data_IF_153586951770
#
_entry.id   IF_153586951770
#
_cell.length_a   1.000
_cell.length_b   1.000
_cell.length_c   1.000
_cell.angle_alpha   90.00
_cell.angle_beta   90.00
_cell.angle_gamma   90.00
#
_symmetry.space_group_name_H-M   'P 1'
#
loop_
_entity.id
_entity.type
_entity.pdbx_description
1 polymer ?
#
# COMPACT_ATOMS: atom_id res chain seq x y z
N UNK A 1 -17.16 -13.40 7.88
CA UNK A 1 -16.50 -14.12 6.54
C UNK A 1 -15.92 -15.07 7.75
N UNK A 2 -16.00 -16.29 7.17
CA UNK A 2 -15.52 -17.28 8.24
C UNK A 2 -14.34 -17.83 7.36
N UNK A 3 -13.12 -17.32 7.55
CA UNK A 3 -11.64 -17.61 7.02
C UNK A 3 -11.30 -18.93 7.26
N UNK A 4 -10.99 -19.85 6.30
CA UNK A 4 -11.19 -20.73 7.06
C UNK A 4 -9.26 -21.33 7.30
N UNK A 5 -8.57 -21.23 8.32
CA UNK A 5 -7.15 -21.03 8.65
C UNK A 5 -6.65 -22.16 8.24
N UNK A 6 -7.53 -23.59 8.25
CA UNK A 6 -7.15 -24.98 8.39
C UNK A 6 -6.40 -25.38 6.30
N UNK A 7 -7.39 -24.44 5.82
CA UNK A 7 -7.44 -24.30 4.29
C UNK A 7 -6.37 -23.41 4.35
N UNK A 8 -6.11 -22.17 4.47
CA UNK A 8 -5.21 -21.09 4.09
C UNK A 8 -3.63 -21.85 4.58
N UNK A 9 -3.47 -22.59 5.56
CA UNK A 9 -2.34 -23.38 6.05
C UNK A 9 -2.28 -24.30 5.18
N UNK A 10 -2.85 -25.27 4.74
CA UNK A 10 -2.28 -26.22 3.54
C UNK A 10 -2.07 -25.87 2.40
N UNK A 11 -2.58 -24.85 1.97
CA UNK A 11 -2.31 -23.84 0.86
C UNK A 11 -0.89 -23.64 0.84
N UNK A 12 -0.55 -22.80 2.14
CA UNK A 12 1.08 -22.63 2.17
C UNK A 12 1.71 -23.92 2.47
N UNK A 13 1.31 -25.27 2.69
CA UNK A 13 2.08 -26.20 3.21
C UNK A 13 1.96 -26.73 1.45
N UNK A 14 1.37 -26.82 0.83
CA UNK A 14 1.28 -26.81 -0.99
C UNK A 14 2.54 -25.90 -1.47
N UNK A 15 2.56 -24.66 -1.43
CA UNK A 15 3.74 -24.06 -1.56
C UNK A 15 5.21 -23.96 -1.74
N UNK A 16 5.11 -25.09 -0.27
CA UNK A 16 6.30 -25.61 0.11
C UNK A 16 6.97 -26.47 -0.29
N UNK A 17 6.26 -27.45 -0.95
CA UNK A 17 6.27 -29.00 -1.41
C UNK A 17 7.10 -29.25 -2.59
N UNK A 18 7.59 -28.37 -3.72
CA UNK A 18 8.25 -28.65 -4.79
C UNK A 18 9.78 -28.14 -4.59
N UNK A 19 10.57 -29.35 -4.60
CA UNK A 19 12.18 -29.49 -5.40
C UNK A 19 13.01 -30.05 -3.87
N UNK A 20 13.97 -30.36 -4.68
CA UNK A 20 14.67 -31.89 -3.66
C UNK A 20 16.11 -30.94 -3.01
N UNK A 21 16.53 -29.91 -3.42
CA UNK A 21 17.59 -29.19 -2.95
C UNK A 21 17.58 -28.33 -1.61
N UNK A 22 17.46 -28.39 -0.28
CA UNK A 22 17.48 -27.51 0.95
C UNK A 22 17.32 -28.12 2.08
N UNK A 23 17.66 -29.16 2.28
CA UNK A 23 17.95 -29.77 3.87
C UNK A 23 18.39 -28.51 4.88
N UNK A 24 18.81 -27.89 4.65
CA UNK A 24 19.61 -26.09 5.19
C UNK A 24 18.55 -25.30 5.68
N UNK A 25 17.81 -24.92 4.21
CA UNK A 25 16.97 -24.17 4.97
C UNK A 25 15.56 -24.93 5.34
N UNK A 26 14.99 -25.98 5.22
CA UNK A 26 14.29 -26.47 5.89
C UNK A 26 14.32 -26.43 7.27
N UNK A 27 15.38 -26.71 8.20
CA UNK A 27 16.21 -27.00 9.46
C UNK A 27 16.00 -25.30 9.83
N UNK A 28 16.54 -24.02 9.04
CA UNK A 28 15.82 -23.10 9.43
C UNK A 28 14.61 -22.03 9.17
N UNK A 29 13.81 -22.44 8.52
CA UNK A 29 12.26 -22.37 8.12
C UNK A 29 12.11 -23.21 9.45
N UNK A 30 12.17 -24.29 9.76
CA UNK A 30 11.44 -25.15 10.83
C UNK A 30 11.58 -24.26 12.19
N UNK A 31 12.65 -23.48 12.32
CA UNK A 31 13.17 -23.10 13.29
C UNK A 31 12.31 -21.88 13.56
N UNK A 32 12.16 -21.08 12.44
CA UNK A 32 11.41 -20.01 12.19
C UNK A 32 9.58 -19.56 12.61
N UNK A 33 9.55 -21.46 12.24
CA UNK A 33 8.06 -21.90 12.13
C UNK A 33 7.91 -22.34 13.14
N UNK A 34 8.52 -23.10 14.37
CA UNK A 34 8.77 -23.27 15.38
C UNK A 34 8.44 -22.19 16.61
N UNK A 35 9.41 -21.15 16.27
CA UNK A 35 9.16 -19.96 16.98
C UNK A 35 7.40 -19.03 16.80
N UNK A 36 7.31 -19.19 15.57
CA UNK A 36 5.73 -18.11 15.28
C UNK A 36 4.59 -19.28 15.75
N UNK A 37 4.47 -20.87 15.56
CA UNK A 37 3.94 -21.07 16.77
C UNK A 37 3.65 -21.07 17.84
N UNK A 38 4.93 -21.43 18.88
CA UNK A 38 4.92 -20.96 20.12
C UNK A 38 4.40 -19.70 20.30
N UNK A 39 4.66 -18.43 19.55
CA UNK A 39 4.54 -17.16 19.90
C UNK A 39 2.63 -17.06 20.09
N UNK A 40 1.81 -17.89 18.45
CA UNK A 40 0.33 -18.51 18.17
C UNK A 40 -0.25 -19.43 19.73
N UNK A 41 0.77 -20.43 20.11
CA UNK A 41 0.47 -20.83 21.45
C UNK A 41 0.27 -20.26 22.87
N UNK A 42 1.43 -19.64 22.66
CA UNK A 42 1.60 -18.58 23.71
C UNK A 42 0.51 -17.64 23.77
N UNK A 43 -0.38 -17.09 22.55
CA UNK A 43 -1.67 -16.25 22.43
C UNK A 43 -2.57 -16.91 22.68
N UNK A 44 -2.99 -18.20 21.86
CA UNK A 44 -3.80 -18.71 22.60
C UNK A 44 -3.98 -19.20 23.67
N UNK A 45 -3.00 -19.59 24.43
CA UNK A 45 -2.68 -19.56 26.22
C UNK A 45 -3.32 -18.70 26.93
N UNK A 46 -2.97 -17.12 26.35
CA UNK A 46 -3.02 -16.12 26.45
C UNK A 46 -4.15 -15.48 26.57
N UNK A 47 -5.11 -15.67 25.41
CA UNK A 47 -6.91 -15.51 24.98
C UNK A 47 -7.36 -16.12 26.11
N UNK A 48 -7.11 -17.99 26.46
CA UNK A 48 -7.92 -18.44 27.39
C UNK A 48 -7.99 -17.97 28.70
N UNK A 49 -6.79 -17.18 29.28
CA UNK A 49 -6.59 -16.66 30.15
C UNK A 49 -6.94 -15.07 30.91
N UNK A 50 -6.79 -14.34 29.34
CA UNK A 50 -6.97 -12.89 29.79
C UNK A 50 -8.76 -12.75 29.50
N UNK A 51 -9.61 -12.99 30.68
CA UNK A 51 -10.73 -12.50 30.74
C UNK A 51 -10.71 -11.65 32.01
N UNK A 52 -9.37 -12.09 32.68
CA UNK A 52 -8.89 -10.93 33.58
C UNK A 52 -7.81 -9.49 33.05
N UNK A 53 -7.86 -8.33 32.77
CA UNK A 53 -7.41 -7.57 33.02
C UNK A 53 -7.02 -6.93 31.57
N UNK A 54 -7.41 -6.14 31.21
CA UNK A 54 -7.37 -5.11 30.22
C UNK A 54 -5.80 -3.78 30.74
N UNK A 55 -5.41 -3.71 29.12
CA UNK A 55 -4.33 -2.62 29.24
C UNK A 55 -3.00 -3.45 29.29
N UNK A 56 -2.43 -3.58 27.98
CA UNK A 56 -0.86 -3.34 27.41
C UNK A 56 -0.95 -4.14 26.15
N UNK A 57 -1.47 -3.67 25.34
CA UNK A 57 -1.53 -3.61 23.20
C UNK A 57 -0.34 -3.11 22.68
N UNK A 58 0.27 -1.55 23.18
CA UNK A 58 1.09 -0.78 22.06
C UNK A 58 2.47 -1.82 21.77
N UNK A 59 3.25 -2.30 23.33
CA UNK A 59 4.60 -3.00 22.66
C UNK A 59 4.64 -4.29 21.94
N UNK A 60 3.66 -4.58 21.82
CA UNK A 60 3.86 -6.23 21.11
C UNK A 60 3.71 -5.84 19.47
N UNK A 61 2.81 -4.93 18.94
CA UNK A 61 3.10 -4.62 17.62
C UNK A 61 4.62 -4.37 17.57
N UNK A 62 4.97 -3.17 18.18
CA UNK A 62 6.26 -2.95 17.77
C UNK A 62 7.71 -3.64 17.90
N UNK A 63 6.94 -4.64 18.50
CA UNK A 63 8.41 -6.04 18.20
C UNK A 63 7.91 -6.76 17.09
N UNK A 64 6.87 -7.05 16.03
CA UNK A 64 6.84 -7.98 15.49
C UNK A 64 7.22 -6.95 13.90
N UNK A 65 7.29 -6.06 14.11
CA UNK A 65 8.17 -5.11 12.98
C UNK A 65 9.36 -4.79 13.10
N UNK A 66 10.26 -5.41 13.86
CA UNK A 66 11.67 -5.73 14.33
C UNK A 66 12.33 -6.58 13.89
N UNK A 67 11.27 -7.69 13.23
CA UNK A 67 11.98 -9.48 12.99
C UNK A 67 12.13 -9.40 11.31
N UNK A 68 10.67 -8.62 10.96
CA UNK A 68 10.71 -8.26 9.61
C UNK A 68 12.12 -7.57 8.44
N UNK A 69 12.67 -6.56 9.03
CA UNK A 69 13.56 -5.84 8.48
C UNK A 69 14.92 -7.20 7.98
N UNK A 70 14.99 -7.48 8.99
CA UNK A 70 16.28 -8.64 8.74
C UNK A 70 16.63 -9.60 8.17
N UNK A 71 14.85 -10.27 8.09
CA UNK A 71 14.71 -11.19 6.66
C UNK A 71 14.90 -10.57 5.32
N UNK A 72 14.78 -9.41 5.51
CA UNK A 72 14.20 -8.36 3.71
C UNK A 72 15.96 -8.40 2.96
N UNK A 73 16.59 -7.75 4.38
CA UNK A 73 17.82 -7.74 3.60
C UNK A 73 19.19 -8.97 3.54
N UNK A 74 18.76 -10.17 3.81
CA UNK A 74 19.42 -11.42 3.38
C UNK A 74 19.15 -11.97 1.92
N UNK A 75 17.70 -11.96 1.99
CA UNK A 75 17.29 -12.18 0.59
C UNK A 75 17.47 -11.47 -0.70
N UNK A 76 18.19 -9.91 -0.39
CA UNK A 76 18.58 -9.20 -1.77
C UNK A 76 20.42 -9.40 -1.66
N UNK A 77 20.43 -10.02 -0.88
CA UNK A 77 22.14 -10.17 -0.64
C UNK A 77 22.60 -11.47 -1.38
N UNK A 78 20.98 -12.33 -1.61
CA UNK A 78 21.36 -14.56 -2.22
C UNK A 78 21.09 -13.61 -3.54
N UNK A 79 20.41 -13.00 -4.35
CA UNK A 79 20.64 -12.22 -5.53
C UNK A 79 21.70 -12.38 -6.24
N UNK A 80 22.89 -11.73 -5.95
CA UNK A 80 24.17 -11.72 -6.33
C UNK A 80 25.08 -12.61 -6.25
N UNK A 81 24.71 -13.96 -6.04
CA UNK A 81 25.56 -15.46 -6.10
C UNK A 81 24.82 -16.36 -6.57
N UNK A 82 23.83 -16.17 -7.41
CA UNK A 82 23.46 -16.97 -8.12
C UNK A 82 23.10 -17.23 -9.86
N UNK A 83 24.00 -15.64 -10.35
CA UNK A 83 23.60 -15.39 -11.89
C UNK A 83 24.85 -15.82 -12.80
N UNK A 84 25.29 -16.88 -12.13
CA UNK A 84 26.32 -17.89 -12.94
C UNK A 84 25.37 -19.30 -13.13
N UNK A 85 24.84 -19.13 -14.43
CA UNK A 85 24.65 -20.89 -15.26
C UNK A 85 23.01 -20.48 -15.75
N UNK A 86 22.90 -20.66 -16.57
CA UNK A 86 21.67 -21.04 -17.69
C UNK A 86 20.06 -21.22 -17.13
N UNK A 87 19.20 -20.35 -17.85
CA UNK A 87 18.00 -20.15 -17.19
C UNK A 87 17.79 -19.08 -16.83
N UNK A 88 18.16 -17.99 -16.84
CA UNK A 88 18.23 -17.28 -15.49
C UNK A 88 16.84 -16.00 -15.70
N UNK A 89 15.86 -16.14 -17.13
CA UNK A 89 14.93 -15.43 -17.34
C UNK A 89 13.48 -16.29 -16.67
N UNK A 90 13.28 -17.15 -17.09
CA UNK A 90 12.35 -18.12 -16.27
C UNK A 90 12.37 -18.76 -15.10
N UNK A 91 13.64 -18.21 -14.29
CA UNK A 91 14.25 -18.88 -12.92
C UNK A 91 13.62 -17.16 -12.50
N UNK A 92 14.06 -16.07 -12.74
CA UNK A 92 13.57 -15.04 -12.56
C UNK A 92 12.08 -14.73 -12.45
N UNK A 93 11.53 -15.09 -13.55
CA UNK A 93 9.99 -14.93 -13.52
C UNK A 93 8.82 -15.93 -12.55
N UNK A 94 9.76 -17.09 -12.28
CA UNK A 94 9.31 -17.99 -11.73
C UNK A 94 9.39 -17.41 -9.54
N UNK A 95 10.43 -17.05 -9.51
CA UNK A 95 11.07 -16.13 -8.25
C UNK A 95 9.91 -15.09 -8.09
N UNK A 96 9.69 -14.12 -9.01
CA UNK A 96 8.86 -13.27 -8.90
C UNK A 96 7.64 -13.66 -8.63
N UNK A 97 7.12 -14.67 -9.32
CA UNK A 97 5.72 -15.32 -8.92
C UNK A 97 5.34 -15.96 -7.96
N UNK A 98 6.39 -16.40 -6.88
CA UNK A 98 6.58 -16.90 -5.60
C UNK A 98 6.55 -16.10 -4.55
N UNK A 99 7.35 -14.71 -4.84
CA UNK A 99 7.78 -13.57 -3.97
C UNK A 99 6.16 -12.77 -4.05
N UNK A 100 5.51 -12.52 -5.04
CA UNK A 100 4.16 -11.86 -5.51
C UNK A 100 3.04 -12.56 -4.93
N UNK A 101 3.08 -13.97 -4.63
CA UNK A 101 2.13 -14.64 -3.98
C UNK A 101 2.60 -15.19 -2.42
N UNK A 102 3.50 -15.36 -2.55
CA UNK A 102 4.13 -14.86 -0.62
C UNK A 102 3.32 -13.61 0.07
N UNK A 103 3.51 -12.09 -0.77
CA UNK A 103 3.17 -10.67 -0.12
C UNK A 103 1.59 -11.16 -0.28
N UNK A 104 0.58 -11.20 -1.07
CA UNK A 104 -0.74 -11.63 -1.41
C UNK A 104 -1.19 -12.42 -0.03
N UNK A 105 -0.54 -13.30 0.41
CA UNK A 105 -0.86 -14.43 1.25
C UNK A 105 -0.59 -13.72 2.69
N UNK A 106 0.69 -12.46 2.64
CA UNK A 106 0.91 -12.11 3.67
C UNK A 106 -0.11 -10.61 4.25
N UNK A 107 -0.59 -9.93 3.28
CA UNK A 107 -1.70 -8.67 2.90
C UNK A 107 -2.96 -9.96 3.64
N UNK A 108 -3.42 -10.45 3.00
CA UNK A 108 -4.77 -11.59 3.92
C UNK A 108 -4.59 -12.04 4.92
N UNK A 109 -3.15 -12.37 5.59
CA UNK A 109 -3.42 -12.95 6.91
C UNK A 109 -3.00 -11.44 7.74
N UNK A 110 -2.13 -10.50 7.47
CA UNK A 110 -2.22 -9.16 8.37
C UNK A 110 -3.75 -8.66 8.67
N UNK A 111 -4.34 -8.20 7.63
CA UNK A 111 -6.27 -8.03 7.34
C UNK A 111 -6.91 -8.68 8.41
N UNK A 112 -6.46 -10.51 7.99
CA UNK A 112 -6.96 -11.12 8.44
C UNK A 112 -7.07 -10.91 10.38
N UNK A 113 -6.22 -10.83 10.44
CA UNK A 113 -5.52 -10.32 12.01
C UNK A 113 -5.94 -9.48 13.02
N UNK A 114 -6.07 -7.93 11.50
CA UNK A 114 -6.81 -7.15 12.21
C UNK A 114 -7.99 -6.88 12.32
N UNK A 115 -8.96 -7.49 11.60
CA UNK A 115 -10.22 -7.58 11.30
C UNK A 115 -10.40 -8.48 12.56
N UNK A 116 -10.05 -9.30 12.88
CA UNK A 116 -10.33 -10.00 14.10
C UNK A 116 -10.13 -9.39 15.61
N UNK A 117 -9.03 -8.37 15.46
CA UNK A 117 -8.83 -7.60 16.76
C UNK A 117 -10.07 -6.38 16.63
N UNK A 118 -10.30 -6.18 15.56
CA UNK A 118 -11.36 -4.61 15.80
C UNK A 118 -12.46 -5.32 16.15
N UNK A 119 -13.16 -4.36 17.02
CA UNK A 119 -14.40 -4.42 17.51
C UNK A 119 -15.53 -3.95 16.56
N UNK A 120 -16.60 -4.85 16.06
CA UNK A 120 -17.32 -4.34 15.78
C UNK A 120 -17.64 -3.09 15.34
N UNK A 121 -17.22 -2.29 14.51
CA UNK A 121 -17.59 -0.83 13.87
C UNK A 121 -19.11 -1.33 13.13
N UNK A 122 -19.91 -0.25 14.13
CA UNK A 122 -21.26 -0.01 13.83
C UNK A 122 -21.52 0.93 12.58
N UNK A 123 -21.42 0.05 11.35
CA UNK A 123 -22.20 1.33 9.88
C UNK A 123 -21.19 1.19 9.11
N UNK A 124 -20.10 0.73 8.55
CA UNK A 124 -19.62 0.89 7.10
C UNK A 124 -20.27 -0.81 6.27
N UNK A 125 -21.36 -0.06 5.73
CA UNK A 125 -22.43 -0.45 4.71
C UNK A 125 -21.73 -0.87 3.51
N UNK A 126 -21.76 -1.94 3.48
CA UNK A 126 -20.44 -2.44 2.10
C UNK A 126 -21.45 -1.96 0.88
N UNK A 127 -23.13 -1.61 1.01
CA UNK A 127 -23.79 -1.16 -0.30
C UNK A 127 -22.88 0.27 -0.41
N UNK A 128 -22.54 1.13 0.43
CA UNK A 128 -21.88 2.25 0.27
C UNK A 128 -20.85 2.41 -0.57
N UNK A 129 -20.16 1.30 -0.33
CA UNK A 129 -19.11 1.36 -1.47
C UNK A 129 -18.94 0.57 -2.46
N UNK A 130 -20.43 0.63 -3.10
CA UNK A 130 -20.59 -0.60 -4.42
C UNK A 130 -20.16 0.72 -5.43
N UNK A 131 -19.43 -0.19 -6.69
CA UNK A 131 -19.12 0.63 -7.98
C UNK A 131 -20.73 1.64 -8.33
N UNK A 132 -21.64 1.29 -8.59
CA UNK A 132 -22.44 1.95 -8.24
C UNK A 132 -22.54 3.29 -7.79
N UNK A 133 -22.29 3.33 -6.91
CA UNK A 133 -22.18 4.64 -5.63
C UNK A 133 -21.12 5.18 -5.68
N UNK A 134 -20.08 4.53 -5.77
CA UNK A 134 -18.75 5.55 -6.09
C UNK A 134 -18.13 5.66 -7.36
N UNK A 135 -19.26 5.42 -8.30
CA UNK A 135 -19.01 5.83 -9.70
C UNK A 135 -20.49 6.23 -10.52
N UNK A 136 -21.05 6.38 -9.51
CA UNK A 136 -22.45 7.01 -10.83
C UNK A 136 -21.72 8.42 -10.86
N UNK A 137 -22.83 8.62 -11.46
CA UNK A 137 -22.54 10.24 -12.49
C UNK A 137 -22.92 11.48 -11.55
N UNK A 138 -23.75 11.62 -10.37
CA UNK A 138 -23.96 12.35 -9.72
C UNK A 138 -22.51 12.28 -9.07
N UNK A 139 -21.52 11.27 -7.94
CA UNK A 139 -20.99 11.80 -7.48
C UNK A 139 -19.70 12.38 -8.27
N UNK A 140 -19.23 11.46 -9.86
CA UNK A 140 -18.63 12.14 -10.52
C UNK A 140 -18.49 13.49 -10.86
N UNK A 141 -19.72 14.04 -11.17
CA UNK A 141 -20.07 15.49 -11.18
C UNK A 141 -19.45 16.26 -10.09
N UNK A 142 -20.01 15.53 -8.80
CA UNK A 142 -20.01 16.46 -8.00
C UNK A 142 -17.75 16.26 -7.29
N UNK A 143 -17.25 15.57 -7.39
CA UNK A 143 -16.26 14.86 -7.35
C UNK A 143 -15.32 15.56 -8.19
N UNK A 144 -15.50 16.56 -9.21
CA UNK A 144 -14.89 17.61 -9.86
C UNK A 144 -15.23 18.89 -9.34
N UNK A 145 -15.97 19.04 -8.77
CA UNK A 145 -16.19 20.03 -8.06
C UNK A 145 -15.58 20.31 -6.61
N UNK A 146 -15.40 18.99 -5.81
CA UNK A 146 -14.82 18.85 -4.50
C UNK A 146 -13.34 18.63 -4.92
N UNK A 147 -12.48 18.23 -6.44
CA UNK A 147 -11.31 18.19 -6.46
C UNK A 147 -10.96 19.73 -6.47
N UNK A 148 -11.72 20.59 -7.67
CA UNK A 148 -11.25 21.78 -7.23
C UNK A 148 -11.44 22.60 -5.96
N UNK A 149 -11.98 22.49 -5.32
CA UNK A 149 -12.18 22.94 -3.96
C UNK A 149 -11.06 22.22 -2.66
N UNK A 150 -10.60 21.18 -3.22
CA UNK A 150 -9.37 21.07 -2.13
C UNK A 150 -7.83 21.81 -2.47
N UNK A 151 -7.81 21.85 -0.79
CA UNK A 151 -6.08 22.81 -1.01
C UNK A 151 -5.28 21.61 -1.13
N UNK A 152 -3.92 22.06 -1.52
CA UNK A 152 -2.79 21.24 -0.91
C UNK A 152 -2.73 21.65 0.18
N UNK A 153 -1.99 20.48 1.18
CA UNK A 153 -1.32 20.70 2.44
C UNK A 153 -0.40 21.30 2.68
N UNK A 154 -0.03 21.85 3.42
CA UNK A 154 0.62 22.76 3.70
C UNK A 154 1.91 21.95 4.24
N UNK A 155 2.85 20.76 3.88
CA UNK A 155 3.96 19.96 4.46
C UNK A 155 5.02 20.71 5.20
N UNK A 156 5.22 22.14 4.41
CA UNK A 156 6.81 22.62 4.90
C UNK A 156 6.62 23.93 4.59
N UNK A 157 7.31 24.74 4.86
CA UNK A 157 7.49 26.41 3.83
C UNK A 157 8.69 25.71 2.81
N UNK A 158 7.62 24.72 2.10
CA UNK A 158 8.44 25.04 0.40
C UNK A 158 7.95 25.99 -0.35
N UNK A 159 9.02 26.68 -1.05
CA UNK A 159 9.02 27.23 -1.57
C UNK A 159 8.30 26.98 -2.70
N UNK A 160 7.51 27.60 -3.75
CA UNK A 160 6.66 27.00 -4.96
C UNK A 160 7.93 26.99 -5.93
N UNK A 161 7.34 26.01 -6.93
CA UNK A 161 8.03 25.36 -8.37
C UNK A 161 7.53 24.90 -9.22
N UNK A 162 7.22 25.09 -10.52
CA UNK A 162 6.95 24.11 -11.27
C UNK A 162 6.35 22.90 -11.59
N UNK A 163 5.27 22.39 -11.24
CA UNK A 163 5.16 21.09 -11.49
C UNK A 163 5.78 19.73 -12.35
N UNK A 164 7.00 19.05 -11.15
CA UNK A 164 7.68 18.63 -11.53
C UNK A 164 7.47 17.24 -12.49
N UNK A 165 6.38 16.27 -11.30
CA UNK A 165 5.84 14.91 -11.31
C UNK A 165 5.00 15.00 -11.22
N UNK A 166 4.17 14.03 -12.13
CA UNK A 166 2.55 13.65 -12.05
C UNK A 166 3.01 11.85 -11.84
N UNK A 167 1.72 11.30 -10.98
CA UNK A 167 1.66 10.63 -10.48
C UNK A 167 0.09 9.75 -11.01
N UNK A 168 -0.46 8.53 -11.05
CA UNK A 168 -1.66 8.00 -11.74
C UNK A 168 -1.81 7.70 -10.40
N UNK A 169 -3.50 7.97 -9.73
CA UNK A 169 -3.99 7.49 -8.73
C UNK A 169 -5.23 6.34 -9.29
N UNK A 170 -5.00 5.25 -9.42
CA UNK A 170 -5.84 4.49 -10.38
C UNK A 170 -6.94 3.96 -9.57
N UNK A 171 -8.03 3.71 -9.73
CA UNK A 171 -9.19 3.41 -9.12
C UNK A 171 -9.32 2.44 -9.97
N UNK A 172 -9.82 0.85 -9.33
CA UNK A 172 -10.06 -0.33 -10.51
C UNK A 172 -10.77 -1.25 -9.75
N UNK A 173 -11.56 -2.33 -10.22
CA UNK A 173 -12.00 -3.56 -9.67
C UNK A 173 -10.68 -4.37 -9.56
N UNK A 174 -10.72 -5.45 -8.41
CA UNK A 174 -9.75 -6.72 -8.44
C UNK A 174 -10.46 -7.49 -7.28
N UNK A 175 -10.69 -8.67 -7.96
CA UNK A 175 -11.23 -9.55 -7.26
C UNK A 175 -12.81 -9.21 -6.36
N UNK A 176 -13.27 -8.08 -7.45
CA UNK A 176 -14.54 -7.88 -7.15
C UNK A 176 -15.27 -6.44 -6.55
N UNK A 177 -14.10 -5.89 -5.67
CA UNK A 177 -14.06 -5.03 -5.01
C UNK A 177 -13.12 -3.62 -5.81
N UNK A 178 -13.85 -2.53 -5.10
CA UNK A 178 -13.02 -1.41 -5.81
C UNK A 178 -11.74 -1.22 -5.07
N UNK A 179 -10.51 -0.98 -5.31
CA UNK A 179 -9.38 -0.68 -5.34
C UNK A 179 -8.79 0.44 -5.76
N UNK A 180 -7.76 0.82 -4.59
CA UNK A 180 -6.51 1.91 -5.08
C UNK A 180 -5.00 0.70 -5.71
N UNK A 181 -5.04 1.31 -6.79
CA UNK A 181 -3.49 0.47 -7.27
C UNK A 181 -2.07 1.09 -6.79
N UNK A 182 -1.45 0.27 -6.30
CA UNK A 182 0.01 1.02 -5.86
C UNK A 182 1.02 0.10 -6.63
N UNK A 183 2.59 0.75 -6.40
CA UNK A 183 3.42 -0.05 -6.96
C UNK A 183 4.44 -0.19 -5.96
N UNK A 184 4.76 -0.78 -5.79
CA UNK A 184 6.19 -1.73 -4.68
C UNK A 184 7.17 -1.22 -5.85
N UNK A 185 8.35 -0.33 -5.15
CA UNK A 185 9.22 -0.55 -5.81
C UNK A 185 10.22 -1.03 -5.50
N UNK A 186 11.26 -1.62 -6.09
CA UNK A 186 12.61 -2.54 -6.42
C UNK A 186 13.35 -2.07 -5.08
N UNK A 187 13.95 -2.84 -4.36
CA UNK A 187 14.77 -2.85 -2.89
C UNK A 187 16.12 -1.92 -3.86
N UNK A 188 16.47 -2.06 -4.93
CA UNK A 188 17.52 -1.80 -5.40
C UNK A 188 17.89 -0.79 -6.26
N UNK A 189 16.65 0.53 -5.72
CA UNK A 189 16.83 1.78 -5.85
C UNK A 189 17.29 2.66 -4.85
N UNK A 190 18.55 3.56 -5.72
CA UNK A 190 18.66 4.26 -4.12
C UNK A 190 17.96 5.40 -3.43
N UNK A 191 16.71 5.73 -3.97
CA UNK A 191 15.54 6.50 -3.07
C UNK A 191 14.15 5.80 -3.44
N UNK A 192 13.94 5.90 -2.19
CA UNK A 192 12.16 5.17 -2.04
C UNK A 192 12.19 3.84 -2.02
N UNK A 193 13.18 2.97 -1.90
CA UNK A 193 13.88 1.42 -2.14
C UNK A 193 12.31 0.63 -1.22
N UNK A 194 11.39 -0.68 -1.71
CA UNK A 194 10.58 -0.66 -1.40
C UNK A 194 8.94 0.10 -0.54
N UNK A 195 9.09 1.29 -0.85
CA UNK A 195 8.37 2.04 -0.89
C UNK A 195 6.82 1.83 -1.36
N UNK A 196 5.84 1.94 -1.15
CA UNK A 196 4.43 1.85 -1.99
C UNK A 196 4.26 3.31 -2.38
N UNK A 197 4.28 3.44 -3.36
CA UNK A 197 3.82 4.65 -4.61
C UNK A 197 2.90 4.26 -5.51
N UNK A 198 2.23 5.49 -5.79
CA UNK A 198 1.57 5.87 -7.28
C UNK A 198 2.00 5.73 -8.45
N UNK A 199 2.03 4.51 -9.82
CA UNK A 199 2.65 4.83 -10.68
C UNK A 199 2.76 6.02 -11.08
N UNK A 200 3.76 6.61 -11.24
CA UNK A 200 4.49 8.01 -11.71
C UNK A 200 5.38 8.75 -11.69
N UNK A 201 6.26 9.68 -12.44
CA UNK A 201 7.47 10.03 -12.52
C UNK A 201 7.21 11.41 -12.77
N UNK A 202 8.70 11.97 -13.78
CA UNK A 202 9.19 13.01 -13.86
C UNK A 202 8.31 14.17 -15.69
N UNK A 203 7.46 14.74 -15.13
CA UNK A 203 7.47 15.21 -16.57
C UNK A 203 8.39 15.69 -17.50
N UNK A 204 8.39 14.88 -18.78
CA UNK A 204 9.01 14.96 -19.78
C UNK A 204 8.56 16.58 -20.94
N UNK A 205 9.47 17.01 -21.30
CA UNK A 205 9.54 17.92 -22.49
C UNK A 205 8.11 17.72 -23.09
N UNK A 206 8.29 16.11 -23.68
CA UNK A 206 6.73 15.78 -24.72
C UNK A 206 6.00 15.95 -24.30
N UNK A 207 5.87 15.90 -22.76
CA UNK A 207 4.31 15.60 -21.59
C UNK A 207 4.09 16.88 -22.38
N UNK A 208 1.88 17.00 -22.65
CA UNK A 208 1.48 17.85 -22.69
C UNK A 208 0.76 18.49 -21.59
N UNK A 209 0.52 17.55 -20.40
CA UNK A 209 0.15 17.98 -19.58
C UNK A 209 0.80 16.90 -18.08
N UNK A 210 -0.21 16.95 -16.86
CA UNK A 210 0.58 16.23 -15.94
C UNK A 210 -0.09 14.91 -15.93
N UNK A 211 -1.90 14.90 -16.83
CA UNK A 211 -2.50 14.02 -17.09
C UNK A 211 -1.80 12.62 -18.05
N UNK A 212 -1.55 13.67 -19.11
CA UNK A 212 0.05 12.70 -20.17
C UNK A 212 0.90 11.73 -19.27
N UNK A 213 1.84 13.06 -18.40
CA UNK A 213 3.08 12.00 -17.94
C UNK A 213 2.58 11.21 -16.67
N UNK A 214 1.25 11.13 -16.30
CA UNK A 214 0.64 10.20 -15.33
C UNK A 214 0.33 8.95 -16.09
N UNK A 215 -0.17 9.09 -17.19
CA UNK A 215 -0.50 7.85 -18.15
C UNK A 215 0.32 7.13 -18.66
N UNK A 216 1.82 7.88 -19.14
CA UNK A 216 2.54 7.35 -20.17
C UNK A 216 3.80 6.37 -18.70
N UNK A 217 3.80 6.81 -17.69
CA UNK A 217 4.90 6.29 -16.54
C UNK A 217 3.69 5.21 -16.04
N UNK A 218 2.50 5.43 -15.97
CA UNK A 218 1.98 3.99 -15.06
C UNK A 218 2.33 3.19 -17.01
N UNK A 219 1.88 3.72 -18.00
CA UNK A 219 2.32 2.44 -18.84
C UNK A 219 3.57 1.96 -19.22
N UNK A 220 4.47 3.08 -18.79
CA UNK A 220 5.96 2.33 -19.08
C UNK A 220 6.02 1.35 -17.88
N UNK A 221 5.67 1.25 -16.15
CA UNK A 221 5.92 1.18 -14.76
C UNK A 221 5.32 -0.04 -15.00
N UNK A 222 4.00 -0.38 -15.46
CA UNK A 222 3.50 -1.24 -14.68
C UNK A 222 2.01 -2.05 -16.07
N UNK A 223 2.58 -1.69 -17.86
CA UNK A 223 2.41 -1.92 -18.46
C UNK A 223 0.64 -1.93 -18.39
N UNK A 224 -0.02 -0.52 -17.61
CA UNK A 224 -1.31 -0.17 -17.71
C UNK A 224 -1.75 -0.02 -18.74
N UNK A 225 -2.57 -0.05 -19.92
CA UNK A 225 -3.13 0.23 -21.01
C UNK A 225 -3.87 1.65 -20.52
N UNK A 226 -3.46 2.48 -21.62
CA UNK A 226 -3.90 3.77 -21.72
C UNK A 226 -4.39 3.94 -23.18
N UNK A 227 -5.90 4.44 -23.04
CA UNK A 227 -6.80 4.10 -23.95
C UNK A 227 -8.44 4.50 -23.68
N UNK A 228 -8.92 4.16 -24.34
CA UNK A 228 -10.48 3.88 -24.05
C UNK A 228 -10.91 4.02 -22.78
N UNK A 229 -10.19 2.55 -22.48
CA UNK A 229 -10.56 2.28 -20.98
C UNK A 229 -10.01 2.85 -19.59
N UNK A 230 -9.79 4.45 -19.98
CA UNK A 230 -9.12 5.09 -18.54
C UNK A 230 -10.12 6.01 -18.86
N UNK A 231 -10.73 6.28 -17.77
CA UNK A 231 -11.94 7.19 -17.42
C UNK A 231 -10.51 8.08 -16.22
N UNK A 232 -10.62 9.50 -16.63
CA UNK A 232 -9.75 10.61 -15.74
C UNK A 232 -10.79 11.47 -15.49
N UNK A 233 -10.95 11.73 -13.55
CA UNK A 233 -11.93 11.83 -13.10
C UNK A 233 -11.67 12.67 -12.45
N UNK A 234 -10.70 13.01 -12.40
CA UNK A 234 -10.15 14.58 -12.29
C UNK A 234 -9.05 14.67 -12.09
N UNK A 235 -7.88 16.18 -11.44
CA UNK A 235 -6.27 15.71 -10.50
C UNK A 235 -6.83 16.93 -9.38
N UNK A 236 -5.92 16.41 -8.55
CA UNK A 236 -5.74 16.44 -6.97
C UNK A 236 -4.76 17.74 -7.07
N UNK A 237 -4.55 19.10 -6.11
CA UNK A 237 -3.62 20.06 -6.12
C UNK A 237 -2.28 19.80 -6.61
N UNK A 238 -1.49 20.60 -6.96
CA UNK A 238 0.11 19.91 -6.31
C UNK A 238 0.41 19.79 -5.13
N UNK A 239 1.13 18.88 -4.91
CA UNK A 239 2.20 18.46 -3.40
C UNK A 239 3.07 18.90 -3.12
N UNK A 240 3.67 19.81 -2.26
CA UNK A 240 4.78 20.06 -2.48
C UNK A 240 5.77 18.26 -1.73
N UNK A 241 6.90 17.87 -2.51
CA UNK A 241 7.57 16.66 -2.32
C UNK A 241 8.90 17.36 -1.15
N UNK A 242 9.16 16.22 -0.77
CA UNK A 242 10.89 16.45 0.10
C UNK A 242 11.93 16.44 -0.74
N UNK A 243 11.93 16.69 -1.68
CA UNK A 243 12.83 16.83 -2.76
C UNK A 243 12.44 18.39 -3.33
N UNK A 244 13.56 19.30 -2.89
CA UNK A 244 13.39 20.75 -3.21
C UNK A 244 12.67 20.99 -4.34
N UNK A 245 11.76 21.80 -4.08
CA UNK A 245 11.36 22.20 -5.61
C UNK A 245 10.63 21.92 -6.38
N UNK A 246 10.60 20.47 -6.08
CA UNK A 246 9.49 19.19 -6.62
C UNK A 246 7.92 19.51 -6.01
N UNK A 247 6.88 19.81 -7.23
CA UNK A 247 5.54 19.12 -6.88
C UNK A 247 4.84 18.07 -7.43
N UNK A 248 4.30 17.55 -6.84
CA UNK A 248 3.53 16.00 -7.49
C UNK A 248 1.98 16.38 -7.48
N UNK A 249 1.61 16.36 -9.00
CA UNK A 249 0.11 16.12 -9.47
C UNK A 249 -0.51 14.94 -9.12
N UNK A 250 -1.38 14.41 -8.83
CA UNK A 250 -2.38 12.89 -8.51
C UNK A 250 -3.20 13.14 -9.32
N UNK A 251 -3.61 12.10 -10.45
CA UNK A 251 -4.40 12.31 -11.53
C UNK A 251 -5.00 11.06 -11.32
N UNK A 252 -6.56 11.43 -10.71
CA UNK A 252 -7.49 10.70 -10.18
C UNK A 252 -8.16 9.64 -11.73
N UNK A 253 -8.02 8.45 -11.54
CA UNK A 253 -8.56 7.56 -12.84
C UNK A 253 -9.38 6.52 -12.66
N UNK A 254 -10.38 6.28 -13.17
CA UNK A 254 -10.89 5.01 -13.05
C UNK A 254 -10.30 4.19 -14.13
N UNK A 255 -9.87 2.67 -14.20
CA UNK A 255 -8.97 2.32 -14.95
C UNK A 255 -9.69 0.64 -15.39
N UNK A 256 -10.79 0.54 -15.03
CA UNK A 256 -11.51 -0.82 -15.43
C UNK A 256 -11.52 -2.03 -13.97
N UNK A 257 -11.34 -3.09 -15.08
CA UNK A 257 -11.33 -4.43 -13.82
C UNK A 257 -9.81 -4.85 -14.29
N UNK A 258 -8.81 -5.29 -12.98
CA UNK A 258 -8.23 -5.53 -13.32
C UNK A 258 -7.64 -6.99 -12.84
N UNK A 259 -6.59 -7.53 -12.77
CA UNK A 259 -5.78 -8.21 -12.73
C UNK A 259 -4.45 -8.01 -12.23
N UNK A 260 -4.25 -8.18 -10.95
CA UNK A 260 -2.75 -7.51 -10.33
C UNK A 260 -1.58 -8.70 -11.01
N UNK A 261 -1.98 -10.09 -11.48
CA UNK A 261 -1.30 -10.73 -11.82
C UNK A 261 -1.16 -10.64 -13.56
N UNK A 262 -1.69 -10.05 -14.22
CA UNK A 262 -1.26 -10.08 -15.62
C UNK A 262 -0.70 -8.77 -16.10
N UNK A 263 -0.32 -7.49 -14.95
CA UNK A 263 0.91 -6.84 -15.61
C UNK A 263 2.66 -7.04 -15.19
N UNK A 264 2.80 -6.51 -16.65
CA UNK A 264 4.20 -6.13 -17.06
C UNK A 264 5.06 -5.21 -16.23
N UNK A 265 5.70 -5.49 -15.48
CA UNK A 265 6.41 -4.72 -14.89
C UNK A 265 7.75 -4.18 -15.07
N UNK A 266 8.06 -2.79 -14.90
CA UNK A 266 9.28 -2.79 -15.63
C UNK A 266 10.77 -3.07 -14.36
N UNK A 267 11.55 -3.92 -14.98
CA UNK A 267 12.67 -4.80 -14.41
C UNK A 267 13.30 -3.76 -13.12
N UNK A 268 13.54 -3.95 -12.19
CA UNK A 268 14.55 -3.32 -11.37
C UNK A 268 14.18 -1.78 -11.03
N UNK A 269 12.78 -1.76 -11.09
CA UNK A 269 11.79 -0.33 -10.53
C UNK A 269 10.58 -0.78 -10.00
N UNK A 270 10.25 -1.62 -10.36
CA UNK A 270 8.88 -2.24 -9.81
C UNK A 270 8.65 -3.56 -9.48
N UNK A 271 8.59 -4.12 -8.04
CA UNK A 271 8.78 -5.48 -7.88
C UNK A 271 7.55 -5.57 -7.85
N UNK A 272 6.45 -5.61 -7.50
CA UNK A 272 4.88 -5.39 -7.32
C UNK A 272 3.85 -4.57 -7.41
N UNK A 273 2.50 -5.07 -7.96
CA UNK A 273 1.30 -4.69 -7.66
C UNK A 273 1.08 -5.13 -7.00
N UNK A 274 0.47 -3.74 -6.04
CA UNK A 274 -0.62 -4.43 -4.87
C UNK A 274 -2.22 -3.48 -5.00
N UNK A 275 -3.10 -3.85 -4.87
CA UNK A 275 -4.57 -3.64 -4.84
C UNK A 275 -4.70 -3.28 -3.29
N UNK A 276 -5.13 -1.70 -3.29
CA UNK A 276 -5.70 -1.80 -1.76
C UNK A 276 -7.25 -1.54 -1.91
N UNK A 277 -8.22 -2.70 -1.27
CA UNK A 277 -9.47 -1.84 -1.35
C UNK A 277 -9.89 -0.99 -0.80
N UNK A 278 -10.71 -0.09 -1.37
CA UNK A 278 -11.70 0.79 -0.58
C UNK A 278 -11.57 0.50 0.32
N UNK A 279 -12.64 -0.43 1.21
CA UNK A 279 -13.02 -1.01 2.14
C UNK A 279 -11.73 -0.75 3.31
N UNK A 280 -10.48 -1.70 3.06
CA UNK A 280 -9.33 -1.52 3.90
C UNK A 280 -8.82 0.08 4.16
N UNK A 281 -9.07 0.69 2.75
CA UNK A 281 -8.67 2.50 2.92
C UNK A 281 -9.48 2.71 4.46
N UNK A 282 -10.83 2.63 4.00
CA UNK A 282 -11.75 3.64 4.85
C UNK A 282 -11.66 3.04 6.38
N UNK A 283 -11.62 1.66 6.60
CA UNK A 283 -11.84 1.53 7.96
C UNK A 283 -10.97 1.60 8.75
N UNK A 284 -11.33 2.22 10.10
CA UNK A 284 -10.39 2.67 11.07
C UNK A 284 -9.58 2.04 11.88
N UNK A 285 -9.60 0.46 11.48
CA UNK A 285 -8.84 -0.12 12.45
C UNK A 285 -7.36 -0.17 11.58
N UNK A 286 -7.58 -0.02 10.02
CA UNK A 286 -6.10 0.33 9.55
C UNK A 286 -5.98 1.68 9.40
N UNK A 287 -6.21 2.96 9.38
CA UNK A 287 -6.04 3.73 9.55
C UNK A 287 -5.31 4.65 10.50
N UNK A 288 -3.97 5.13 10.36
CA UNK A 288 -3.21 5.42 11.42
C UNK A 288 -2.36 7.16 11.14
N UNK A 289 -1.85 7.64 12.38
CA UNK A 289 -1.35 8.82 11.67
C UNK A 289 0.04 9.11 12.56
N UNK A 290 0.37 9.57 11.57
CA UNK A 290 2.04 9.65 12.22
C UNK A 290 2.62 11.24 11.98
N UNK A 291 3.26 11.69 13.28
CA UNK A 291 3.62 13.18 13.49
C UNK A 291 5.30 13.59 13.26
N UNK A 292 4.97 14.14 12.40
CA UNK A 292 6.53 15.28 12.45
C UNK A 292 7.15 16.01 12.96
N UNK A 293 7.43 16.48 14.18
CA UNK A 293 8.21 17.40 14.27
C UNK A 293 8.63 18.08 13.72
N UNK A 294 8.39 19.79 13.86
CA UNK A 294 9.37 20.90 13.07
C UNK A 294 9.42 21.68 14.38
N UNK A 295 10.83 22.02 14.35
CA UNK A 295 11.36 23.91 15.18
C UNK A 295 11.18 24.95 14.90
N UNK A 296 10.23 24.63 12.91
CA UNK A 296 9.93 26.22 12.50
C UNK A 296 8.34 26.11 12.50
N UNK A 297 7.88 27.19 12.44
CA UNK A 297 6.48 27.79 12.02
C UNK A 297 5.66 26.74 11.14
N UNK A 298 5.23 26.26 11.23
CA UNK A 298 4.27 25.87 11.92
C UNK A 298 5.04 24.69 12.41
N UNK A 299 4.38 24.50 13.96
CA UNK A 299 5.22 23.64 14.73
C UNK A 299 4.73 22.07 14.67
N UNK A 300 5.62 21.62 13.62
CA UNK A 300 5.44 19.82 12.76
C UNK A 300 4.17 20.04 11.58
N UNK A 301 3.42 18.88 11.88
CA UNK A 301 2.69 18.17 10.95
C UNK A 301 2.54 16.95 10.64
N UNK A 302 1.14 16.36 10.84
CA UNK A 302 0.66 15.21 10.67
C UNK A 302 0.15 14.64 9.58
N UNK A 303 0.79 13.42 9.06
CA UNK A 303 0.45 12.35 7.89
C UNK A 303 -0.86 11.27 8.32
N UNK A 304 -1.07 11.17 7.30
CA UNK A 304 -2.26 9.81 7.57
C UNK A 304 -0.92 8.30 7.17
N UNK A 305 -1.42 7.69 7.68
CA UNK A 305 -0.71 6.16 7.86
C UNK A 305 -1.91 4.83 7.35
N UNK A 306 -1.88 4.49 6.12
CA UNK A 306 -2.75 3.43 5.59
C UNK A 306 -2.16 1.86 6.28
N UNK A 307 -2.31 1.23 6.73
CA UNK A 307 -2.06 -0.24 7.52
C UNK A 307 -2.81 -1.73 6.59
N UNK A 308 -3.95 -1.54 5.83
CA UNK A 308 -4.70 -2.16 5.36
C UNK A 308 -3.90 -2.83 3.98
N UNK A 309 -2.75 -2.46 4.09
CA UNK A 309 -2.00 -3.42 2.79
C UNK A 309 -0.23 -3.68 3.70
N UNK A 310 0.22 -4.47 3.00
CA UNK A 310 2.05 -4.95 3.69
C UNK A 310 2.92 -5.09 2.30
N UNK A 311 3.35 -3.71 1.81
CA UNK A 311 3.82 -2.48 3.12
C UNK A 311 2.88 -1.58 3.05
N UNK A 312 2.41 -0.86 4.16
CA UNK A 312 2.25 0.22 5.03
C UNK A 312 2.22 1.39 3.37
N UNK A 313 1.34 2.27 3.43
CA UNK A 313 1.17 3.11 2.73
C UNK A 313 0.90 4.67 3.25
N UNK A 314 2.33 5.60 3.57
CA UNK A 314 2.80 6.23 3.92
C UNK A 314 3.54 7.27 3.37
N UNK A 315 3.65 8.77 4.23
CA UNK A 315 4.31 9.99 3.18
C UNK A 315 3.34 10.13 2.27
N UNK A 316 4.15 10.55 1.07
CA UNK A 316 3.68 11.53 -0.06
C UNK A 316 2.28 11.06 -0.63
N UNK A 317 2.20 9.23 -0.75
CA UNK A 317 1.35 8.48 -1.17
C UNK A 317 0.16 8.36 -0.32
N UNK A 318 0.78 8.30 1.11
CA UNK A 318 -0.78 8.61 2.15
C UNK A 318 -1.43 9.82 1.72
N UNK A 319 -0.75 10.92 1.85
CA UNK A 319 -1.42 12.42 1.83
C UNK A 319 -2.30 12.02 -0.23
N UNK A 320 -1.68 11.58 -1.10
CA UNK A 320 -2.82 11.59 -2.11
C UNK A 320 -3.84 10.45 -1.35
N UNK A 321 -3.55 9.58 -1.32
CA UNK A 321 -4.80 8.41 -0.79
C UNK A 321 -5.58 9.04 0.61
N UNK A 322 -5.25 9.89 0.96
CA UNK A 322 -6.09 10.83 1.96
C UNK A 322 -6.98 11.51 1.39
N UNK A 323 -6.49 12.38 0.33
CA UNK A 323 -7.57 13.18 -0.09
C UNK A 323 -8.24 12.87 -1.13
N UNK A 324 -7.67 11.48 -1.91
CA UNK A 324 -8.75 11.16 -3.26
C UNK A 324 -9.60 10.47 -2.36
N UNK A 325 -9.41 9.61 -1.27
CA UNK A 325 -10.86 9.40 -0.52
C UNK A 325 -11.30 10.49 0.16
N UNK A 326 -11.33 11.18 0.48
CA UNK A 326 -12.09 12.56 1.10
C UNK A 326 -12.66 13.43 -0.26
N UNK A 327 -12.26 13.16 -1.15
CA UNK A 327 -12.92 13.85 -2.65
C UNK A 327 -13.88 12.87 -2.91
N UNK A 328 -13.65 10.95 -3.16
CA UNK A 328 -14.25 10.58 -3.75
C UNK A 328 -15.66 10.19 -2.74
N UNK A 329 -15.15 9.80 -1.78
CA UNK A 329 -16.14 8.52 -0.61
C UNK A 329 -16.55 9.96 0.04
N UNK A 330 -17.26 11.57 -0.11
CA UNK A 330 -17.88 11.38 1.31
C UNK A 330 -18.89 11.38 2.05
N UNK A 331 -18.54 11.86 3.10
CA UNK A 331 -19.75 11.42 4.42
C UNK A 331 -18.73 9.25 4.76
N UNK A 332 -18.19 8.80 4.15
CA UNK A 332 -17.96 7.21 4.14
C UNK A 332 -16.10 7.44 4.12
N UNK A 333 -15.60 8.15 3.90
CA UNK A 333 -14.11 8.53 4.71
C UNK A 333 -13.89 10.06 5.42
N UNK A 334 -14.38 9.22 6.78
CA UNK A 334 -14.39 10.34 7.79
C UNK A 334 -12.79 10.87 8.69
N UNK A 335 -11.90 9.90 8.31
CA UNK A 335 -10.69 10.77 9.04
C UNK A 335 -10.11 11.46 8.83
N UNK A 336 -9.95 12.37 10.27
CA UNK A 336 -9.33 13.27 10.74
C UNK A 336 -8.14 13.16 10.84
N UNK A 337 -7.14 13.72 10.07
CA UNK A 337 -5.91 14.62 10.69
C UNK A 337 -5.49 15.02 11.62
N UNK A 338 -5.38 14.85 12.87
CA UNK A 338 -4.95 15.86 13.82
C UNK A 338 -3.74 16.03 14.55
N UNK A 339 -3.41 17.39 14.52
CA UNK A 339 -1.89 18.01 14.72
C UNK A 339 -2.41 17.71 16.63
N UNK A 340 -1.41 16.89 16.95
CA UNK A 340 -1.07 16.79 18.54
C UNK A 340 -0.08 17.43 18.89
N UNK A 341 -0.18 18.68 19.46
CA UNK A 341 1.12 19.40 19.87
C UNK A 341 1.95 18.87 21.27
N UNK A 342 3.53 18.76 20.62
CA UNK A 342 4.38 18.16 21.55
C UNK A 342 4.01 18.81 23.11
N UNK A 343 3.58 17.19 24.20
CA UNK A 343 3.64 17.88 25.41
C UNK A 343 4.91 19.05 25.73
N UNK A 344 4.56 20.29 26.47
CA UNK A 344 5.37 20.66 27.32
C UNK A 344 6.06 20.06 27.96
N UNK A 345 7.73 20.18 28.21
CA UNK A 345 8.33 19.58 29.04
C UNK A 345 7.95 20.52 30.61
#
# INVERSE_FOLDING_TARGET
MKINLKALKEELWSCCKDNKTRERERERERRTFVKLHHIFKAKQMWVSRSQAFGCIMPRVLQQMTGVTEVAGGWLGSMSRRVSHALGVEEARHSIQRRHRRALDLRNKMCQAAMWLAATPTRGMATASLSFETVLSEENKNSLKVRLAKTKSPRLRDLKGGKPRAAVLVPLCHVEGELSLLYTLRCLSLDAHAGEMCFPGGKVDPEDRDEVHTALREAHEEVGLVTGENVEVLGTLPPIPSRAEGTHVVGVLAYVGHLNPAAFSLSPGEVEAVIAASLKNLCHPVFVRQTQFRSTKFPPGYTLPVFLGTEPRVWGLTAILTHMTLTALLPGLYSHHLRHIPPLRA
#
